data_IF_561046710512
#
_entry.id   IF_561046710512
#
_cell.length_a   1.000
_cell.length_b   1.000
_cell.length_c   1.000
_cell.angle_alpha   90.00
_cell.angle_beta   90.00
_cell.angle_gamma   90.00
#
_symmetry.space_group_name_H-M   'P 1'
#
loop_
_entity.id
_entity.type
_entity.pdbx_description
1 polymer ?
#
# COMPACT_ATOMS: atom_id res chain seq x y z
N UNK A 1 -18.20 -3.47 -1.95
CA UNK A 1 -19.34 -5.59 -2.46
C UNK A 1 -18.73 -5.51 -3.41
N UNK A 2 -18.84 -5.46 -5.30
CA UNK A 2 -19.15 -5.54 -5.87
C UNK A 2 -17.57 -6.30 -6.44
N UNK A 3 -16.71 -5.02 -6.54
CA UNK A 3 -15.00 -5.14 -6.78
C UNK A 3 -14.66 -6.60 -5.51
N UNK A 4 -14.83 -6.38 -4.49
CA UNK A 4 -14.46 -7.67 -3.52
C UNK A 4 -15.45 -8.92 -4.22
N UNK A 5 -16.34 -9.00 -4.49
CA UNK A 5 -16.96 -10.17 -5.62
C UNK A 5 -15.90 -10.73 -6.42
N UNK A 6 -15.74 -9.77 -7.30
CA UNK A 6 -15.11 -9.67 -8.50
C UNK A 6 -14.07 -10.43 -8.16
N UNK A 7 -13.15 -9.90 -6.98
CA UNK A 7 -11.78 -10.43 -6.78
C UNK A 7 -11.69 -11.69 -6.30
N UNK A 8 -12.81 -12.37 -5.41
CA UNK A 8 -12.84 -13.33 -4.83
C UNK A 8 -13.15 -14.76 -5.83
N UNK A 9 -14.30 -14.37 -7.46
CA UNK A 9 -14.52 -14.58 -8.13
C UNK A 9 -12.89 -15.48 -9.05
N UNK A 10 -11.78 -14.38 -8.92
CA UNK A 10 -10.66 -14.82 -9.46
C UNK A 10 -10.06 -15.68 -8.84
N UNK A 11 -10.55 -16.47 -7.28
CA UNK A 11 -9.74 -17.37 -6.28
C UNK A 11 -8.40 -16.07 -5.94
N UNK A 12 -8.84 -14.78 -5.65
CA UNK A 12 -7.82 -14.18 -5.33
C UNK A 12 -8.57 -13.45 -3.28
N UNK A 13 -7.82 -13.01 -2.56
CA UNK A 13 -8.31 -12.58 -1.33
C UNK A 13 -7.38 -10.87 -1.63
N UNK A 14 -8.51 -10.27 -0.78
CA UNK A 14 -8.73 -8.66 -0.52
C UNK A 14 -6.99 -8.61 -0.02
N UNK A 15 -6.70 -6.94 0.10
CA UNK A 15 -5.43 -7.06 1.02
C UNK A 15 -5.97 -6.90 2.32
N UNK A 16 -7.07 -6.51 3.02
CA UNK A 16 -7.61 -7.00 4.37
C UNK A 16 -7.62 -8.17 4.77
N UNK A 17 -8.18 -8.97 3.79
CA UNK A 17 -8.16 -10.54 3.98
C UNK A 17 -6.57 -11.19 4.33
N UNK A 18 -5.66 -10.76 3.34
CA UNK A 18 -4.17 -11.55 3.18
C UNK A 18 -3.14 -10.38 4.62
N UNK A 19 -3.76 -9.45 4.72
CA UNK A 19 -3.28 -9.04 6.33
C UNK A 19 -3.51 -10.10 7.64
N UNK A 20 -4.85 -10.21 7.58
CA UNK A 20 -5.51 -10.57 8.76
C UNK A 20 -5.09 -12.26 9.14
N UNK A 21 -4.56 -12.75 7.49
CA UNK A 21 -3.75 -14.33 7.56
C UNK A 21 -2.63 -14.15 8.05
N UNK A 22 -1.60 -13.05 7.45
CA UNK A 22 -0.21 -12.67 8.07
C UNK A 22 -0.29 -12.52 9.37
N UNK A 23 -0.75 -11.70 9.70
CA UNK A 23 -0.90 -11.17 10.93
C UNK A 23 -1.28 -12.04 12.44
N UNK A 24 -0.45 -11.82 13.55
CA UNK A 24 -0.87 -11.84 14.92
C UNK A 24 -2.33 -11.64 15.28
N UNK A 25 -3.17 -12.31 15.44
CA UNK A 25 -5.01 -11.76 15.89
C UNK A 25 -4.53 -10.57 16.76
N UNK A 26 -5.13 -9.34 16.37
CA UNK A 26 -5.49 -8.18 16.92
C UNK A 26 -3.91 -7.23 17.43
N UNK A 27 -2.95 -7.40 16.55
CA UNK A 27 -1.61 -6.83 16.88
C UNK A 27 -1.22 -5.95 15.52
N UNK A 28 -2.31 -5.94 14.23
CA UNK A 28 -1.88 -4.77 13.35
C UNK A 28 -2.71 -3.70 13.82
N UNK A 29 -2.62 -2.98 13.75
CA UNK A 29 -2.20 -1.10 13.63
C UNK A 29 -2.22 -1.10 12.00
N UNK A 30 -3.73 -0.28 11.47
CA UNK A 30 -3.26 0.29 10.05
C UNK A 30 -2.71 1.85 10.45
N UNK A 31 -2.10 2.15 9.67
CA UNK A 31 -1.92 3.74 9.35
C UNK A 31 -1.70 4.52 7.74
N UNK A 32 -2.58 5.55 8.31
CA UNK A 32 -2.77 6.03 6.82
C UNK A 32 -4.08 6.02 6.19
N UNK A 33 -5.40 5.57 7.04
CA UNK A 33 -6.22 5.01 6.99
C UNK A 33 -6.94 5.93 5.99
N UNK A 34 -7.43 6.81 5.95
CA UNK A 34 -8.17 8.20 5.99
C UNK A 34 -6.94 8.95 4.57
N UNK A 35 -6.49 8.73 4.15
CA UNK A 35 -5.29 9.60 3.16
C UNK A 35 -5.96 8.53 1.75
N UNK A 36 -5.99 10.25 1.04
CA UNK A 36 -7.01 10.78 0.05
C UNK A 36 -6.18 11.25 -1.14
N UNK A 37 -6.17 10.91 -2.44
CA UNK A 37 -5.28 11.59 -3.38
C UNK A 37 -5.66 12.95 -3.90
N UNK A 38 -5.24 13.76 -3.89
CA UNK A 38 -5.51 15.20 -4.20
C UNK A 38 -5.47 15.60 -6.06
N UNK A 39 -5.48 14.23 -6.32
CA UNK A 39 -5.14 14.68 -8.24
C UNK A 39 -6.67 15.28 -8.44
N UNK A 40 -7.08 16.59 -9.41
CA UNK A 40 -8.00 16.76 -9.71
C UNK A 40 -8.00 16.58 -11.61
N UNK A 41 -6.98 15.79 -12.12
CA UNK A 41 -7.17 15.38 -13.65
C UNK A 41 -7.98 14.31 -14.08
N UNK A 42 -8.66 14.28 -15.20
CA UNK A 42 -9.21 12.74 -15.97
C UNK A 42 -10.25 12.94 -14.71
N UNK A 43 -11.14 13.71 -14.24
CA UNK A 43 -12.31 13.96 -13.34
C UNK A 43 -11.91 12.55 -12.11
N UNK A 44 -10.22 12.77 -11.43
CA UNK A 44 -10.31 11.64 -10.02
C UNK A 44 -10.81 12.56 -9.07
N UNK A 45 -11.13 13.93 -9.23
CA UNK A 45 -11.76 15.13 -8.18
C UNK A 45 -13.02 14.25 -7.13
N UNK A 46 -13.67 13.59 -9.13
CA UNK A 46 -15.43 13.07 -8.07
C UNK A 46 -14.86 11.35 -7.68
N UNK A 47 -14.16 10.83 -7.68
CA UNK A 47 -13.88 9.60 -7.50
C UNK A 47 -13.32 9.43 -5.74
N UNK A 48 -13.93 8.89 -5.29
CA UNK A 48 -12.80 8.34 -3.76
C UNK A 48 -12.36 6.92 -4.06
N UNK A 49 -11.43 7.27 -3.63
CA UNK A 49 -10.54 5.89 -3.57
C UNK A 49 -9.50 5.67 -2.60
N UNK A 50 -10.75 4.14 -1.64
CA UNK A 50 -10.16 3.94 -0.54
C UNK A 50 -8.84 3.84 -0.31
N UNK A 51 -8.55 4.42 0.76
CA UNK A 51 -6.77 4.73 1.63
C UNK A 51 -6.08 4.66 0.25
N UNK A 52 -6.12 5.29 -1.08
CA UNK A 52 -5.91 5.19 -2.04
C UNK A 52 -5.19 4.04 -2.79
N UNK A 53 -5.80 2.91 -2.19
CA UNK A 53 -5.68 1.91 -2.93
C UNK A 53 -4.29 1.26 -2.02
N UNK A 54 -4.27 1.42 -0.78
CA UNK A 54 -3.01 0.56 -0.12
C UNK A 54 -3.27 0.79 1.52
N UNK A 55 -3.19 -0.67 2.09
CA UNK A 55 -3.37 -0.60 3.53
C UNK A 55 -1.66 -0.62 3.56
N UNK A 56 -1.26 0.61 4.81
CA UNK A 56 0.11 -0.04 5.03
C UNK A 56 -0.37 0.27 6.79
N UNK A 57 0.90 -0.11 7.32
CA UNK A 57 0.94 -0.57 8.41
C UNK A 57 1.97 -1.00 9.76
N UNK A 58 1.73 -1.56 10.57
CA UNK A 58 2.81 -2.58 11.32
C UNK A 58 1.83 -3.63 12.04
N UNK A 59 2.40 -4.74 12.91
CA UNK A 59 1.97 -5.44 13.66
C UNK A 59 2.82 -6.64 14.27
N UNK A 60 2.56 -7.90 14.41
CA UNK A 60 3.81 -8.71 14.52
C UNK A 60 3.35 -9.87 14.05
N UNK A 61 4.19 -10.94 13.45
CA UNK A 61 4.27 -12.25 12.67
C UNK A 61 5.15 -13.28 13.75
N UNK A 62 4.24 -13.65 14.28
CA UNK A 62 5.06 -14.77 14.93
C UNK A 62 5.76 -14.40 16.13
N UNK A 63 5.00 -13.50 16.66
CA UNK A 63 5.82 -12.30 17.60
C UNK A 63 6.80 -11.34 17.81
N UNK A 64 7.25 -11.21 16.02
CA UNK A 64 8.20 -10.20 15.65
C UNK A 64 7.22 -9.29 15.29
N UNK A 65 7.97 -7.79 15.60
CA UNK A 65 7.14 -6.69 14.82
C UNK A 65 7.61 -6.37 13.30
N UNK A 66 6.90 -6.55 12.62
CA UNK A 66 6.91 -6.29 10.90
C UNK A 66 6.55 -4.97 10.79
N UNK A 67 7.02 -4.39 9.63
CA UNK A 67 6.13 -2.90 8.83
C UNK A 67 5.39 -3.75 7.91
N UNK A 68 4.34 -3.36 7.31
CA UNK A 68 4.01 -3.90 5.85
C UNK A 68 3.42 -2.79 5.29
N UNK A 69 2.86 -3.28 4.21
CA UNK A 69 1.94 -2.64 2.98
C UNK A 69 1.35 -3.90 1.91
N UNK A 70 0.08 -3.76 1.72
CA UNK A 70 -0.79 -4.30 1.16
C UNK A 70 -1.61 -3.74 -0.11
N UNK A 71 -0.83 -3.81 -1.42
CA UNK A 71 -2.21 -3.24 -2.52
C UNK A 71 -3.23 -3.57 -3.16
N UNK A 72 -4.37 -2.91 -2.99
CA UNK A 72 -5.49 -3.34 -3.17
C UNK A 72 -6.38 -2.77 -4.60
N UNK A 73 -6.46 -4.28 -5.24
CA UNK A 73 -6.82 -4.09 -6.60
C UNK A 73 -8.03 -3.80 -6.74
N UNK A 74 -8.84 -3.72 -5.53
CA UNK A 74 -10.19 -3.81 -5.99
C UNK A 74 -10.47 -2.14 -5.79
N UNK A 75 -9.15 -1.40 -5.25
CA UNK A 75 -9.52 0.13 -5.12
C UNK A 75 -8.00 0.78 -6.53
N UNK A 76 -9.31 1.35 -7.39
CA UNK A 76 -8.48 1.15 -9.05
C UNK A 76 -7.52 0.61 -9.61
N UNK A 77 -7.61 -0.68 -9.49
CA UNK A 77 -6.78 -1.84 -9.78
C UNK A 77 -5.38 -1.75 -9.46
N UNK A 78 -5.40 -1.08 -7.85
CA UNK A 78 -4.35 -1.03 -6.88
C UNK A 78 -3.28 -0.26 -7.94
N UNK A 79 -3.62 0.69 -8.43
CA UNK A 79 -3.18 1.74 -9.19
C UNK A 79 -1.83 2.56 -7.93
N UNK A 80 -0.97 2.90 -8.55
CA UNK A 80 0.14 3.72 -7.76
C UNK A 80 0.19 4.87 -8.08
N UNK A 81 -0.44 5.75 -7.09
CA UNK A 81 -0.68 7.26 -7.48
C UNK A 81 0.40 7.85 -6.32
N UNK A 82 0.07 9.08 -5.82
CA UNK A 82 1.20 9.86 -5.40
C UNK A 82 1.53 9.45 -3.94
N UNK A 83 0.17 10.00 -3.30
CA UNK A 83 -0.35 9.28 -1.68
C UNK A 83 -0.05 7.85 -1.33
N UNK A 84 -0.45 7.21 -2.59
CA UNK A 84 -0.44 5.78 -2.42
C UNK A 84 0.85 5.64 -2.43
N UNK A 85 2.07 6.28 -3.65
CA UNK A 85 3.40 5.94 -2.74
C UNK A 85 4.23 6.48 -1.81
N UNK A 86 3.58 7.81 -1.22
CA UNK A 86 3.75 8.49 -0.37
C UNK A 86 4.18 7.38 1.22
N UNK A 87 2.44 7.03 1.32
CA UNK A 87 2.22 6.04 2.15
C UNK A 87 3.11 4.59 2.37
N UNK A 88 3.32 4.44 1.52
CA UNK A 88 4.56 3.32 0.78
C UNK A 88 5.74 3.62 1.60
N UNK A 89 6.19 4.69 0.87
CA UNK A 89 7.60 5.35 1.10
C UNK A 89 7.62 5.96 2.78
N UNK A 90 6.67 6.35 3.45
CA UNK A 90 6.40 6.43 4.46
C UNK A 90 6.38 5.45 5.60
N UNK A 91 6.19 4.14 5.18
CA UNK A 91 5.80 3.03 6.05
C UNK A 91 7.75 2.38 5.65
N UNK A 92 8.04 2.37 4.84
CA UNK A 92 9.53 1.79 5.10
C UNK A 92 10.26 2.70 5.71
N UNK A 93 10.44 4.09 5.55
CA UNK A 93 10.98 4.78 7.06
C UNK A 93 11.11 4.45 8.45
N UNK A 94 9.34 4.04 8.51
CA UNK A 94 9.46 3.71 9.72
C UNK A 94 10.09 2.28 9.93
N UNK A 95 10.01 1.16 9.23
CA UNK A 95 10.51 -0.28 9.36
C UNK A 95 12.16 0.36 9.09
N UNK A 96 12.92 1.04 8.66
CA UNK A 96 13.93 1.54 8.67
C UNK A 96 14.49 2.00 9.96
N UNK A 97 13.34 3.06 10.67
CA UNK A 97 13.77 3.53 12.19
C UNK A 97 13.66 2.27 12.81
N UNK A 98 12.56 2.00 12.92
CA UNK A 98 12.15 1.18 13.85
C UNK A 98 13.37 -0.88 13.92
N UNK A 99 13.89 -0.87 12.84
CA UNK A 99 15.07 -1.77 12.44
C UNK A 99 14.47 -2.97 12.17
N UNK A 100 12.90 -3.14 11.50
CA UNK A 100 12.13 -3.89 11.65
C UNK A 100 12.15 -4.87 10.25
N UNK A 101 11.76 -6.56 10.19
CA UNK A 101 11.55 -6.52 9.02
C UNK A 101 10.11 -5.71 8.33
N UNK A 102 10.61 -5.70 6.69
CA UNK A 102 8.97 -4.81 5.69
C UNK A 102 8.52 -6.29 4.50
N UNK A 103 7.16 -6.34 4.89
CA UNK A 103 6.84 -7.26 3.82
C UNK A 103 5.93 -6.52 2.85
N UNK A 104 6.11 -6.72 1.60
CA UNK A 104 5.15 -6.08 0.34
C UNK A 104 4.17 -6.51 -0.20
N UNK A 105 3.32 -6.37 -0.09
CA UNK A 105 1.90 -7.39 -0.78
C UNK A 105 1.84 -6.92 -2.25
N UNK A 106 2.22 -7.42 -3.36
CA UNK A 106 1.74 -6.47 -4.51
C UNK A 106 0.74 -7.34 -5.47
N UNK A 107 -0.20 -5.97 -5.63
CA UNK A 107 -1.73 -6.54 -5.96
C UNK A 107 -1.69 -5.29 -6.88
N UNK A 108 -1.43 -4.86 -8.05
CA UNK A 108 -1.40 -3.39 -8.74
C UNK A 108 -1.30 -3.47 -10.01
N UNK A 109 -1.87 -2.78 -10.94
CA UNK A 109 -1.38 -2.60 -12.14
C UNK A 109 -0.93 -1.57 -12.85
N UNK A 110 -0.02 -1.09 -12.25
CA UNK A 110 0.76 -0.47 -12.42
C UNK A 110 1.24 1.33 -11.72
N UNK A 111 1.55 2.47 -12.84
CA UNK A 111 1.36 3.66 -12.59
C UNK A 111 0.07 3.96 -12.79
N UNK A 112 -0.59 5.17 -11.78
CA UNK A 112 -1.78 5.36 -12.11
C UNK A 112 -1.95 6.49 -13.04
N UNK A 113 -2.14 6.23 -14.35
CA UNK A 113 -2.20 7.17 -15.84
C UNK A 113 -2.48 8.26 -15.83
N UNK A 114 -3.82 8.74 -14.89
CA UNK A 114 -4.17 9.75 -14.95
C UNK A 114 -3.55 10.67 -13.71
N UNK A 115 -2.45 9.79 -13.08
CA UNK A 115 -1.81 11.60 -12.17
C UNK A 115 -0.50 11.72 -12.92
N UNK A 116 -0.31 10.77 -13.94
CA UNK A 116 0.74 11.37 -15.01
C UNK A 116 2.39 11.10 -14.28
N UNK A 117 3.51 12.63 -14.01
CA UNK A 117 4.40 12.68 -13.51
C UNK A 117 4.18 12.02 -12.12
N UNK A 118 2.96 12.75 -11.19
CA UNK A 118 3.16 12.46 -9.94
C UNK A 118 3.03 11.08 -9.40
N UNK A 119 2.77 10.05 -10.42
CA UNK A 119 2.71 8.42 -10.30
C UNK A 119 4.03 8.03 -10.21
N UNK A 120 4.85 8.49 -11.24
CA UNK A 120 6.52 8.30 -11.67
C UNK A 120 7.12 8.79 -10.37
N UNK A 121 6.96 10.07 -10.18
CA UNK A 121 8.18 9.99 -8.83
C UNK A 121 7.69 10.02 -7.54
N UNK A 122 6.40 8.92 -7.22
CA UNK A 122 6.18 7.95 -6.36
C UNK A 122 6.84 6.97 -6.54
N UNK A 123 7.33 6.46 -7.45
CA UNK A 123 8.05 5.02 -8.04
C UNK A 123 9.50 5.36 -7.47
N UNK A 124 10.08 6.56 -8.01
CA UNK A 124 11.36 7.23 -7.69
C UNK A 124 11.46 6.94 -6.27
N UNK A 125 10.32 7.97 -4.87
CA UNK A 125 10.59 7.80 -3.79
C UNK A 125 10.52 6.45 -3.06
N UNK A 126 10.12 5.20 -3.58
CA UNK A 126 10.12 3.93 -3.02
C UNK A 126 11.01 3.23 -3.43
N UNK A 127 11.69 3.59 -4.44
CA UNK A 127 13.11 3.22 -4.96
C UNK A 127 14.26 3.42 -3.99
N UNK A 128 14.10 4.66 -3.65
CA UNK A 128 15.45 5.29 -2.99
C UNK A 128 14.90 4.65 -1.62
N UNK A 129 14.10 4.44 -1.38
CA UNK A 129 13.88 4.29 0.19
C UNK A 129 14.13 2.48 0.28
N UNK A 130 13.72 1.70 -0.72
CA UNK A 130 14.25 0.41 -0.58
C UNK A 130 15.75 0.45 -0.78
N UNK A 131 16.27 1.06 -1.15
CA UNK A 131 18.06 0.96 -1.61
C UNK A 131 18.77 1.49 -0.48
N UNK A 132 18.03 2.11 0.38
CA UNK A 132 18.83 2.39 1.54
C UNK A 132 18.76 1.37 2.32
N UNK A 133 17.72 0.79 2.86
CA UNK A 133 17.25 -0.38 3.74
C UNK A 133 18.41 -1.32 2.87
N UNK A 134 18.44 -1.74 2.23
CA UNK A 134 19.47 -2.89 1.36
C UNK A 134 21.06 -2.63 1.82
N UNK A 135 21.22 -0.86 1.51
CA UNK A 135 22.82 -1.04 1.61
C UNK A 135 23.33 -0.30 2.80
N UNK A 136 22.69 -0.26 3.81
CA UNK A 136 22.97 -0.43 5.25
C UNK A 136 22.76 -1.32 6.22
N UNK A 137 22.68 -2.41 5.65
CA UNK A 137 22.99 -3.78 6.05
C UNK A 137 24.67 -4.10 5.69
#
# INVERSE_FOLDING_TARGET
AEQVKKQHALNKLTARERIDLLFDPGTFVETGMHVKHHCHYFGLDKIDIPADGVVTGYGKVNGRTVCFYAQDFTSRGGSLGEMHAWKIAKTMDLAAKMRVPMIGMLDTGGARIQEGISALDGYGQIWVTAKIIWVRR
#
